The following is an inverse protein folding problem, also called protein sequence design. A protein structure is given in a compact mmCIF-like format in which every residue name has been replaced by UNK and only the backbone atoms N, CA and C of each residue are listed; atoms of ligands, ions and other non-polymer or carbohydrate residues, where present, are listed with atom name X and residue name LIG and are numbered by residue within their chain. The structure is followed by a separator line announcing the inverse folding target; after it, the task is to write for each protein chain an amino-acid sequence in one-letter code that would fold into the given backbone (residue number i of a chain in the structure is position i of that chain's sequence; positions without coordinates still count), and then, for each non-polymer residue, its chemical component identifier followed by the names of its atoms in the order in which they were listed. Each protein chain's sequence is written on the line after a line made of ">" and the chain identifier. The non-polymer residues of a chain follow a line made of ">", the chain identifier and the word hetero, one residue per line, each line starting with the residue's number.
data_IF_253735116018
#
_entry.id   IF_253735116018
#
_cell.length_a   1.000
_cell.length_b   1.000
_cell.length_c   1.000
_cell.angle_alpha   90.00
_cell.angle_beta   90.00
_cell.angle_gamma   90.00
#
_symmetry.space_group_name_H-M   'P 1'
#
loop_
_entity.id
_entity.type
_entity.pdbx_description
1 polymer ?
#
# COMPACT_ATOMS: atom_id res chain seq x y z
N UNK A 1 -23.49 6.78 -12.38
CA UNK A 1 -22.48 7.96 -12.38
C UNK A 1 -21.33 7.15 -13.06
N UNK A 2 -21.79 7.85 -14.56
CA UNK A 2 -20.46 7.31 -15.27
C UNK A 2 -19.60 8.51 -15.97
N UNK A 3 -18.17 8.35 -15.45
CA UNK A 3 -17.16 9.24 -15.65
C UNK A 3 -16.70 9.56 -17.20
N UNK A 4 -17.57 10.54 -17.46
CA UNK A 4 -17.56 11.24 -18.82
C UNK A 4 -15.85 10.87 -19.26
N UNK A 5 -15.47 10.33 -20.63
CA UNK A 5 -14.41 9.87 -21.07
C UNK A 5 -13.79 11.57 -21.68
N UNK A 6 -14.12 12.68 -21.59
CA UNK A 6 -13.66 14.37 -21.66
C UNK A 6 -12.63 13.88 -20.31
N UNK A 7 -13.18 14.14 -19.18
CA UNK A 7 -12.18 13.79 -17.66
C UNK A 7 -11.10 13.47 -18.06
N UNK A 8 -10.53 12.14 -18.39
CA UNK A 8 -9.56 11.50 -18.36
C UNK A 8 -8.27 11.65 -19.69
N UNK A 9 -9.23 12.59 -20.84
CA UNK A 9 -8.34 12.23 -22.16
C UNK A 9 -7.70 13.82 -21.85
N UNK A 10 -7.73 14.68 -20.96
CA UNK A 10 -7.10 15.88 -20.66
C UNK A 10 -6.16 15.79 -20.10
N UNK A 11 -6.03 14.98 -19.12
CA UNK A 11 -5.35 14.27 -17.76
C UNK A 11 -4.07 14.53 -18.39
N UNK A 12 -3.29 14.19 -19.32
CA UNK A 12 -2.11 13.64 -20.01
C UNK A 12 -1.57 15.03 -20.80
N UNK A 13 -2.36 15.78 -21.05
CA UNK A 13 -2.10 16.77 -22.07
C UNK A 13 -1.49 18.46 -21.50
N UNK A 14 -1.88 18.37 -19.78
CA UNK A 14 -2.20 19.78 -19.24
C UNK A 14 -1.19 19.33 -17.90
N UNK A 15 0.12 19.42 -17.90
CA UNK A 15 0.40 19.59 -16.22
C UNK A 15 1.15 20.89 -16.27
N UNK A 16 0.00 21.46 -15.67
CA UNK A 16 0.12 22.25 -14.28
C UNK A 16 -1.10 22.31 -13.35
N UNK A 17 -0.79 20.77 -12.47
CA UNK A 17 -1.59 20.39 -11.43
C UNK A 17 -3.00 20.00 -11.22
N UNK A 18 -3.34 18.71 -10.46
CA UNK A 18 -2.77 18.47 -9.24
C UNK A 18 -2.26 17.19 -9.48
N UNK A 19 -1.33 17.00 -8.31
CA UNK A 19 -0.48 15.62 -8.22
C UNK A 19 -1.04 14.61 -7.49
N UNK A 20 -2.16 14.76 -6.84
CA UNK A 20 -3.24 14.22 -6.19
C UNK A 20 -4.77 14.89 -6.61
N UNK A 21 -5.72 13.87 -7.08
CA UNK A 21 -7.10 14.34 -7.08
C UNK A 21 -8.30 13.07 -6.49
N UNK A 22 -9.22 13.61 -5.94
CA UNK A 22 -9.95 12.08 -5.13
C UNK A 22 -11.34 12.02 -6.36
N UNK A 23 -11.48 11.21 -7.17
CA UNK A 23 -12.42 10.63 -7.69
C UNK A 23 -13.31 10.36 -7.45
N UNK A 24 -13.86 9.75 -6.03
CA UNK A 24 -14.85 9.44 -5.44
C UNK A 24 -14.59 9.38 -3.50
N UNK A 25 -15.35 10.49 -2.88
CA UNK A 25 -15.71 10.13 -1.95
C UNK A 25 -16.83 9.95 -0.79
N UNK A 26 -16.79 8.63 -0.19
CA UNK A 26 -17.59 8.29 0.50
C UNK A 26 -18.99 9.54 1.03
N UNK A 27 -18.48 10.53 1.46
CA UNK A 27 -19.10 12.00 2.34
C UNK A 27 -18.13 13.32 1.86
N UNK A 28 -18.62 14.51 1.36
CA UNK A 28 -17.93 15.68 0.99
C UNK A 28 -16.76 15.89 2.28
N UNK A 29 -17.11 15.68 3.35
CA UNK A 29 -16.34 15.76 4.69
C UNK A 29 -15.08 14.66 5.09
N UNK A 30 -15.13 13.58 4.10
CA UNK A 30 -13.83 12.99 4.01
C UNK A 30 -12.73 13.87 4.29
N UNK A 31 -11.16 13.03 4.84
CA UNK A 31 -11.53 11.89 6.03
C UNK A 31 -12.28 12.30 7.16
N UNK A 32 -12.90 13.00 7.59
CA UNK A 32 -13.33 13.25 8.72
C UNK A 32 -14.35 12.07 9.32
N UNK A 33 -14.74 10.94 10.32
CA UNK A 33 -15.46 10.87 10.75
C UNK A 33 -16.67 10.72 11.08
N UNK A 34 -17.99 10.44 10.43
CA UNK A 34 -18.96 11.47 10.72
C UNK A 34 -20.02 11.49 12.18
N UNK A 35 -19.27 10.71 13.11
CA UNK A 35 -19.91 10.52 14.59
C UNK A 35 -19.00 11.27 15.07
N UNK A 36 -17.91 10.77 15.92
CA UNK A 36 -16.76 11.68 16.75
C UNK A 36 -15.32 11.98 16.28
N UNK A 37 -14.69 13.31 16.24
CA UNK A 37 -13.33 13.26 15.37
C UNK A 37 -12.40 12.92 17.09
N UNK A 38 -12.05 12.13 16.92
CA UNK A 38 -10.73 11.43 17.88
C UNK A 38 -10.15 12.28 18.15
N UNK A 39 -9.36 12.64 19.71
CA UNK A 39 -8.79 13.20 20.37
C UNK A 39 -7.27 12.76 19.59
N UNK A 40 -6.37 12.22 18.48
CA UNK A 40 -5.70 11.73 18.26
C UNK A 40 -5.67 11.97 16.61
N UNK A 41 -4.57 11.97 16.24
CA UNK A 41 -4.46 12.05 14.72
C UNK A 41 -4.72 10.91 13.86
N UNK A 42 -5.28 11.33 12.65
CA UNK A 42 -6.54 10.70 12.12
C UNK A 42 -5.85 8.80 11.74
N UNK A 43 -6.27 8.39 11.92
CA UNK A 43 -5.57 6.97 11.02
C UNK A 43 -6.28 6.97 9.71
N UNK A 44 -5.47 6.77 8.77
CA UNK A 44 -5.82 6.61 7.16
C UNK A 44 -5.22 5.41 6.61
N UNK A 45 -5.50 4.38 6.39
CA UNK A 45 -5.19 3.11 5.56
C UNK A 45 -5.61 3.53 4.54
N UNK A 46 -4.04 3.09 3.30
CA UNK A 46 -3.88 3.75 2.13
C UNK A 46 -3.41 2.35 1.27
N UNK A 47 -4.26 1.51 0.48
CA UNK A 47 -4.47 0.47 -0.10
C UNK A 47 -3.38 1.11 -1.71
N UNK A 48 -2.39 1.33 -1.96
CA UNK A 48 -2.50 1.60 -3.36
C UNK A 48 -1.51 0.36 -4.07
N UNK A 49 -2.47 0.34 -5.21
CA UNK A 49 -2.48 -1.03 -6.19
C UNK A 49 -2.61 -0.48 -7.52
N UNK A 50 -2.67 -1.28 -8.69
CA UNK A 50 -3.06 -1.65 -9.90
C UNK A 50 -4.19 -1.55 -10.14
N UNK A 51 -5.04 -2.25 -9.61
CA UNK A 51 -6.71 -2.30 -9.30
C UNK A 51 -6.98 -2.91 -11.33
N UNK A 52 -6.27 -3.86 -11.68
CA UNK A 52 -6.25 -4.20 -12.79
C UNK A 52 -6.82 -5.49 -12.93
N UNK A 53 -7.88 -5.97 -12.23
CA UNK A 53 -8.92 -5.80 -11.64
C UNK A 53 -8.62 -6.03 -10.38
N UNK A 54 -9.46 -5.02 -9.13
CA UNK A 54 -9.22 -4.90 -7.76
C UNK A 54 -10.11 -6.91 -7.88
N UNK A 55 -9.33 -7.58 -6.63
CA UNK A 55 -9.28 -8.91 -6.19
C UNK A 55 -9.78 -8.99 -5.03
N UNK A 56 -10.68 -10.35 -4.32
CA UNK A 56 -11.00 -10.15 -3.11
C UNK A 56 -9.44 -10.50 -1.95
N UNK A 57 -8.29 -11.18 -2.51
CA UNK A 57 -7.03 -10.63 -1.81
C UNK A 57 -7.20 -9.01 -1.81
N UNK A 58 -7.04 -7.71 -2.49
CA UNK A 58 -7.30 -6.61 -2.13
C UNK A 58 -8.68 -6.21 -1.05
N UNK A 59 -9.59 -6.59 -1.39
CA UNK A 59 -10.60 -6.45 -0.32
C UNK A 59 -10.55 -6.99 0.96
N UNK A 60 -9.78 -8.14 1.20
CA UNK A 60 -9.63 -8.61 2.36
C UNK A 60 -8.35 -8.21 2.94
N UNK A 61 -7.17 -7.05 2.19
CA UNK A 61 -6.62 -6.18 2.64
C UNK A 61 -7.10 -4.93 3.28
N UNK A 62 -7.92 -4.25 2.59
CA UNK A 62 -8.46 -3.31 2.93
C UNK A 62 -9.01 -3.22 4.10
N UNK A 63 -9.64 -4.05 4.03
CA UNK A 63 -10.85 -4.54 5.28
C UNK A 63 -9.54 -5.01 6.58
N UNK A 64 -8.52 -5.42 6.22
CA UNK A 64 -7.09 -5.57 7.84
C UNK A 64 -7.95 -4.51 8.61
N UNK A 65 -8.06 -5.49 9.61
CA UNK A 65 -7.56 -4.05 11.01
C UNK A 65 -6.54 -3.85 11.24
N UNK A 66 -6.37 -2.29 12.01
CA UNK A 66 -5.53 -2.41 11.85
C UNK A 66 -4.48 -2.88 13.38
N UNK A 67 -3.45 -2.99 13.08
CA UNK A 67 -2.67 -3.93 14.11
C UNK A 67 -2.40 -2.94 15.49
N UNK A 68 -2.22 -3.54 16.80
CA UNK A 68 -1.99 -2.93 18.22
C UNK A 68 -0.71 -2.78 18.19
N UNK A 69 -0.40 -1.62 18.53
CA UNK A 69 1.18 -1.13 18.99
C UNK A 69 1.01 -1.24 20.07
N UNK A 70 2.55 -1.76 20.51
CA UNK A 70 2.88 -1.78 22.20
C UNK A 70 3.34 -0.04 22.94
N UNK A 71 3.55 0.26 22.38
CA UNK A 71 4.59 1.72 22.68
C UNK A 71 3.96 2.44 23.03
N UNK A 72 2.40 2.58 22.19
CA UNK A 72 1.57 3.87 22.23
C UNK A 72 0.14 3.87 22.78
N UNK A 73 0.25 4.06 23.53
CA UNK A 73 -1.01 4.57 24.52
C UNK A 73 -2.40 4.67 23.87
N UNK A 74 -2.42 4.33 22.56
CA UNK A 74 -3.40 4.17 21.52
C UNK A 74 -4.03 2.72 22.12
N UNK A 75 -4.63 2.88 23.40
CA UNK A 75 -5.40 2.12 23.84
C UNK A 75 -6.74 1.92 23.49
N UNK A 76 -7.01 2.87 23.32
CA UNK A 76 -8.88 2.73 22.49
C UNK A 76 -8.41 1.78 20.99
N UNK A 77 -9.11 0.81 21.31
CA UNK A 77 -9.13 -0.46 20.27
C UNK A 77 -9.72 0.24 18.81
N UNK A 78 -9.77 1.20 18.61
CA UNK A 78 -10.37 1.57 16.95
C UNK A 78 -10.12 1.09 16.00
N UNK A 79 -10.57 0.46 14.40
CA UNK A 79 -9.61 0.51 13.75
C UNK A 79 -9.17 1.62 12.74
N UNK A 80 -9.30 1.69 11.64
CA UNK A 80 -8.78 3.31 10.70
C UNK A 80 -10.24 3.96 10.99
N UNK A 81 -9.76 5.40 10.96
CA UNK A 81 -10.66 6.07 11.10
C UNK A 81 -11.61 6.66 9.61
N UNK A 82 -10.67 6.25 8.33
CA UNK A 82 -10.72 6.20 6.96
C UNK A 82 -9.97 5.67 6.11
N UNK A 83 -10.70 5.48 5.11
CA UNK A 83 -9.60 4.25 3.76
C UNK A 83 -9.59 5.01 2.68
N UNK A 84 -8.43 4.89 2.09
CA UNK A 84 -8.09 5.59 0.77
C UNK A 84 -7.38 4.29 -0.50
N UNK A 85 -8.13 4.15 -1.16
CA UNK A 85 -7.72 3.43 -2.23
C UNK A 85 -6.94 4.45 -3.75
N UNK A 86 -6.01 3.96 -3.95
CA UNK A 86 -4.92 5.17 -4.27
C UNK A 86 -4.63 4.50 -5.95
N UNK A 87 -4.56 4.93 -6.89
CA UNK A 87 -4.22 4.49 -8.44
C UNK A 87 -2.80 5.41 -8.20
N UNK A 88 -2.02 5.00 -8.20
CA UNK A 88 -1.00 5.49 -8.95
C UNK A 88 -0.59 5.44 -10.64
N UNK A 89 -0.61 6.50 -11.54
CA UNK A 89 -0.80 6.86 -12.67
C UNK A 89 0.80 6.91 -13.51
N UNK A 90 1.90 7.00 -12.36
CA UNK A 90 3.51 7.05 -13.20
C UNK A 90 3.69 5.81 -12.18
N UNK A 91 3.38 4.92 -11.64
CA UNK A 91 3.89 3.77 -11.20
C UNK A 91 5.42 3.01 -11.80
N UNK A 92 6.62 3.10 -11.29
CA UNK A 92 7.80 3.04 -12.21
C UNK A 92 8.04 1.66 -12.76
N UNK A 93 7.60 0.80 -12.31
CA UNK A 93 7.57 -0.65 -13.32
C UNK A 93 6.81 -1.63 -14.32
N UNK A 94 5.64 -0.38 -14.52
CA UNK A 94 4.39 -0.73 -15.33
C UNK A 94 3.74 -0.35 -16.72
N UNK A 95 4.23 -1.06 -17.72
CA UNK A 95 3.48 0.23 -19.19
C UNK A 95 2.15 -1.23 -19.14
N UNK A 96 1.29 -0.35 -19.40
CA UNK A 96 0.06 -0.86 -19.62
C UNK A 96 0.11 -1.76 -21.16
N UNK A 97 -0.49 -2.99 -21.20
CA UNK A 97 -0.39 -3.46 -22.06
C UNK A 97 -2.10 -3.21 -22.84
N UNK A 98 -1.98 -3.48 -24.18
CA UNK A 98 -3.08 -3.80 -24.84
C UNK A 98 -4.55 -4.24 -24.24
N UNK A 99 -4.44 -5.22 -23.61
CA UNK A 99 -5.05 -6.12 -22.64
C UNK A 99 -5.42 -5.95 -21.52
N UNK A 100 -4.67 -4.67 -21.04
CA UNK A 100 -5.38 -4.36 -19.34
C UNK A 100 -6.28 -2.89 -19.73
N UNK A 101 -6.92 -3.21 -18.40
CA UNK A 101 -7.97 -2.51 -18.67
C UNK A 101 -7.22 -1.11 -18.35
N UNK A 102 -7.90 0.26 -19.33
CA UNK A 102 -7.79 1.89 -18.68
C UNK A 102 -7.97 2.14 -17.74
N UNK A 103 -7.05 3.26 -17.52
CA UNK A 103 -7.58 3.74 -16.07
C UNK A 103 -8.51 4.42 -15.77
N UNK A 104 -9.36 4.70 -16.85
CA UNK A 104 -10.44 4.91 -16.81
C UNK A 104 -11.50 3.80 -16.18
N UNK A 105 -10.93 2.36 -16.51
CA UNK A 105 -12.06 1.27 -16.19
C UNK A 105 -11.79 1.09 -14.74
N UNK A 106 -10.03 0.92 -14.33
CA UNK A 106 -9.62 1.13 -13.13
C UNK A 106 -10.51 1.80 -11.93
N UNK A 107 -10.45 3.03 -12.32
CA UNK A 107 -11.13 4.00 -11.37
C UNK A 107 -12.65 3.45 -11.20
N UNK A 108 -13.63 3.04 -12.18
CA UNK A 108 -14.86 2.87 -11.91
C UNK A 108 -14.72 1.27 -11.48
N UNK A 109 -14.10 0.52 -11.51
CA UNK A 109 -13.55 -0.96 -10.54
C UNK A 109 -13.47 -0.15 -9.31
N UNK A 110 -12.83 0.31 -8.96
CA UNK A 110 -12.21 1.17 -7.83
C UNK A 110 -13.49 1.75 -6.75
N UNK A 111 -14.13 2.18 -7.76
CA UNK A 111 -15.23 2.89 -7.40
C UNK A 111 -16.69 2.06 -6.62
N UNK A 112 -16.67 1.22 -7.71
CA UNK A 112 -17.56 -0.21 -7.06
C UNK A 112 -16.80 -1.03 -6.03
N UNK A 113 -15.41 -1.01 -6.42
CA UNK A 113 -14.55 -1.60 -5.25
C UNK A 113 -14.82 -1.03 -3.43
N UNK A 114 -14.92 0.15 -3.29
CA UNK A 114 -15.30 0.87 -2.52
C UNK A 114 -16.55 1.13 -2.07
N UNK A 115 -17.49 0.53 -2.62
CA UNK A 115 -18.38 0.13 -1.82
C UNK A 115 -18.93 -1.04 -1.18
N UNK A 116 -17.74 -1.83 -1.52
CA UNK A 116 -17.44 -3.08 -0.90
C UNK A 116 -16.77 -3.04 0.65
N UNK A 117 -16.18 -2.32 1.21
CA UNK A 117 -15.52 -2.07 2.11
C UNK A 117 -15.83 -1.97 2.92
N UNK A 118 -15.47 -2.58 4.22
CA UNK A 118 -16.39 -2.74 5.58
C UNK A 118 -15.05 -1.68 6.56
N UNK A 119 -15.76 -0.29 7.09
CA UNK A 119 -14.97 0.61 7.97
C UNK A 119 -15.32 0.57 9.51
N UNK A 120 -16.17 0.19 10.00
CA UNK A 120 -16.64 0.40 11.18
C UNK A 120 -17.65 -1.30 11.34
N UNK A 121 -17.49 -1.92 12.59
CA UNK A 121 -17.90 -3.53 13.17
C UNK A 121 -19.19 -3.48 13.25
N UNK A 122 -20.17 -2.08 13.67
CA UNK A 122 -21.42 -2.31 13.88
C UNK A 122 -22.27 -1.35 12.81
N UNK A 123 -22.39 -0.49 11.60
CA UNK A 123 -23.01 -0.07 11.11
C UNK A 123 -23.78 -0.81 9.66
N UNK A 124 -25.17 -0.28 9.92
CA UNK A 124 -25.96 -0.97 8.83
C UNK A 124 -25.59 -1.27 7.05
N UNK A 125 -24.41 -0.19 6.90
CA UNK A 125 -23.89 0.64 5.76
C UNK A 125 -22.47 -0.21 5.66
N UNK A 126 -22.65 -0.93 4.79
CA UNK A 126 -21.04 -1.38 4.12
C UNK A 126 -20.36 0.27 3.70
N UNK A 127 -19.18 0.21 3.99
CA UNK A 127 -18.47 1.65 3.10
C UNK A 127 -18.48 2.69 3.76
N UNK A 128 -18.61 3.76 5.18
CA UNK A 128 -18.47 4.70 5.26
C UNK A 128 -17.25 4.98 5.58
N UNK A 129 -17.00 6.44 5.22
CA UNK A 129 -16.04 6.99 5.22
C UNK A 129 -14.69 6.55 4.59
N UNK A 130 -14.78 6.37 3.39
CA UNK A 130 -13.70 5.81 1.84
C UNK A 130 -13.89 6.99 1.02
N UNK A 131 -12.62 6.98 0.54
CA UNK A 131 -12.50 7.71 -0.84
C UNK A 131 -11.17 6.65 -1.88
N UNK A 132 -11.50 7.17 -3.22
CA UNK A 132 -10.48 6.51 -3.96
C UNK A 132 -9.75 8.11 -4.90
N UNK A 133 -9.12 8.20 -5.02
CA UNK A 133 -7.87 9.11 -5.01
C UNK A 133 -6.52 8.43 -6.55
N UNK A 134 -6.39 9.01 -7.57
CA UNK A 134 -5.33 9.27 -8.42
C UNK A 134 -4.24 10.04 -7.95
N UNK A 135 -2.96 9.64 -8.45
CA UNK A 135 -1.53 10.41 -7.46
C UNK A 135 -1.15 10.08 -9.00
N UNK A 136 -0.08 11.15 -9.14
CA UNK A 136 1.10 11.53 -10.03
C UNK A 136 2.60 10.83 -9.43
N UNK A 137 2.45 10.47 -8.76
CA UNK A 137 4.02 10.33 -7.69
C UNK A 137 3.94 8.86 -7.70
N UNK A 138 5.39 8.41 -8.02
CA UNK A 138 5.68 7.07 -8.38
C UNK A 138 6.22 6.40 -7.26
N UNK A 139 6.98 6.84 -6.39
CA UNK A 139 7.60 6.51 -4.73
C UNK A 139 6.57 6.26 -3.81
N UNK A 140 6.75 5.55 -3.26
CA UNK A 140 5.33 5.03 -1.53
C UNK A 140 6.21 6.34 -1.05
N UNK A 141 7.48 6.96 -0.61
CA UNK A 141 7.92 8.02 0.06
C UNK A 141 7.37 9.37 -0.08
N UNK A 142 7.20 9.59 -1.41
CA UNK A 142 6.82 11.00 -1.96
C UNK A 142 5.16 10.87 -1.92
N UNK A 143 4.77 10.13 -2.35
CA UNK A 143 3.46 9.42 -2.05
C UNK A 143 2.64 9.85 -0.44
N UNK A 144 3.15 9.18 0.15
CA UNK A 144 3.18 9.61 1.88
C UNK A 144 3.27 10.80 1.55
N UNK A 145 4.64 11.90 1.78
CA UNK A 145 4.66 13.00 2.00
C UNK A 145 3.51 14.17 0.82
N UNK A 146 3.34 13.68 -0.28
CA UNK A 146 2.06 14.61 -0.32
C UNK A 146 0.89 14.51 -0.34
N UNK A 147 0.28 13.14 0.02
CA UNK A 147 -0.66 12.87 0.59
C UNK A 147 -0.90 13.52 2.19
N UNK A 148 0.12 13.50 2.99
CA UNK A 148 0.36 14.33 4.33
C UNK A 148 -0.05 16.02 3.90
N UNK A 149 0.72 16.55 2.83
CA UNK A 149 0.35 17.67 2.61
C UNK A 149 -1.38 18.00 2.00
N UNK A 150 -1.37 17.03 1.02
CA UNK A 150 -2.93 17.22 0.43
C UNK A 150 -3.99 17.26 1.63
N UNK A 151 -3.78 16.29 2.50
CA UNK A 151 -4.84 15.86 3.52
C UNK A 151 -4.92 17.28 4.88
N UNK A 152 -3.39 17.71 4.86
CA UNK A 152 -3.54 19.07 5.56
C UNK A 152 -4.47 20.13 4.97
N UNK A 153 -3.95 20.31 4.11
CA UNK A 153 -5.01 21.72 2.89
C UNK A 153 -5.81 21.10 2.85
N UNK A 154 -6.44 20.29 3.14
CA UNK A 154 -7.77 20.06 2.62
C UNK A 154 -8.95 19.79 3.94
N UNK A 155 -8.11 19.78 4.72
CA UNK A 155 -8.91 20.11 6.70
C UNK A 155 -9.06 21.20 6.70
N UNK A 156 -8.55 22.25 5.92
CA UNK A 156 -7.61 23.48 6.72
C UNK A 156 -6.92 23.84 8.14
N UNK A 157 -5.79 22.92 7.97
CA UNK A 157 -4.82 21.87 9.39
C UNK A 157 -5.32 21.98 10.48
N UNK A 158 -6.64 22.05 10.42
CA UNK A 158 -7.28 21.46 11.87
C UNK A 158 -6.97 19.89 12.17
N UNK A 159 -6.27 19.04 11.44
CA UNK A 159 -6.21 17.53 11.93
C UNK A 159 -4.90 17.36 12.05
N UNK A 160 -4.90 16.62 12.45
CA UNK A 160 -3.12 15.46 12.23
C UNK A 160 -3.69 13.92 11.23
N UNK A 161 -2.60 13.67 10.71
CA UNK A 161 -3.13 12.44 10.01
C UNK A 161 -1.74 11.57 10.22
N UNK A 162 -1.83 10.33 10.45
CA UNK A 162 -0.99 9.07 10.11
C UNK A 162 -1.84 8.02 9.48
N UNK A 163 -0.71 7.77 8.12
CA UNK A 163 -0.96 7.07 7.13
C UNK A 163 -0.35 5.84 6.92
N UNK A 164 -0.89 4.89 6.88
CA UNK A 164 -0.82 3.15 7.07
C UNK A 164 -0.64 2.76 5.38
N UNK A 165 0.27 2.25 5.11
CA UNK A 165 0.15 1.78 3.98
C UNK A 165 0.14 0.17 3.74
N UNK A 166 -0.72 -0.11 3.56
CA UNK A 166 -1.16 -1.59 3.14
C UNK A 166 -0.60 -2.12 1.84
N UNK A 167 0.70 -3.22 2.29
CA UNK A 167 0.88 -3.72 1.59
C UNK A 167 1.44 -5.37 1.08
N UNK A 168 1.25 -5.34 -0.25
CA UNK A 168 1.36 -6.97 -0.27
C UNK A 168 3.46 -7.07 0.03
N UNK A 169 3.51 -8.50 0.06
CA UNK A 169 4.99 -8.51 0.35
C UNK A 169 6.33 -8.15 -0.59
N UNK A 170 5.97 -8.58 -1.79
CA UNK A 170 6.76 -8.41 -3.59
C UNK A 170 6.46 -6.59 -3.41
N UNK A 171 5.95 -5.72 -2.52
CA UNK A 171 5.52 -4.58 -2.80
C UNK A 171 6.66 -3.54 -1.11
N UNK A 172 6.44 -4.56 -0.28
CA UNK A 172 7.35 -4.39 0.66
C UNK A 172 9.19 -4.43 0.44
N UNK A 173 9.09 -5.60 -0.43
CA UNK A 173 10.65 -5.43 -0.85
C UNK A 173 11.13 -4.89 -1.94
N UNK A 174 10.19 -3.99 -2.76
CA UNK A 174 10.43 -2.98 -3.46
C UNK A 174 10.47 -1.76 -2.74
N UNK A 175 9.68 -1.68 -1.46
CA UNK A 175 9.94 -0.50 -1.10
C UNK A 175 11.28 -0.47 -0.31
N UNK A 176 11.77 -1.37 0.13
CA UNK A 176 12.81 -1.12 0.74
C UNK A 176 14.29 -1.66 -0.01
N UNK A 177 13.66 -1.61 -1.82
CA UNK A 177 15.09 -1.84 -2.71
C UNK A 177 15.97 -0.57 -2.90
N UNK A 178 17.14 -0.36 -3.07
CA UNK A 178 17.77 0.98 -3.05
C UNK A 178 17.13 1.52 -4.92
N UNK A 179 17.45 0.26 -5.36
CA UNK A 179 17.34 0.73 -6.99
C UNK A 179 16.16 2.37 -7.13
N UNK A 180 15.40 2.19 -6.08
CA UNK A 180 13.93 2.77 -6.09
C UNK A 180 13.75 4.54 -5.54
N UNK A 181 15.15 4.31 -4.95
CA UNK A 181 15.67 5.25 -4.41
C UNK A 181 16.39 6.67 -5.43
N UNK A 182 17.48 6.01 -6.06
CA UNK A 182 18.17 6.93 -7.06
C UNK A 182 17.52 7.17 -8.55
N UNK A 183 17.89 8.11 -9.13
CA UNK A 183 17.68 8.97 -10.42
C UNK A 183 18.73 8.96 -11.32
N UNK A 184 19.39 8.63 -10.82
CA UNK A 184 21.37 8.79 -11.76
C UNK A 184 21.87 7.62 -12.59
N UNK A 185 22.05 7.51 -13.75
CA UNK A 185 22.31 7.00 -14.60
C UNK A 185 23.33 5.88 -14.63
N UNK A 186 24.27 6.39 -13.11
CA UNK A 186 25.42 5.40 -12.62
C UNK A 186 24.30 5.08 -11.09
N UNK A 187 24.35 3.41 -11.44
CA UNK A 187 24.03 3.24 -10.24
C UNK A 187 25.31 2.54 -9.57
N UNK A 188 25.19 3.61 -8.38
CA UNK A 188 26.07 3.13 -7.63
C UNK A 188 25.28 2.76 -6.11
N UNK A 189 25.44 1.43 -5.96
CA UNK A 189 24.82 0.88 -4.52
C UNK A 189 24.52 0.98 -2.84
N UNK A 190 25.81 2.32 -2.67
CA UNK A 190 26.15 2.28 -1.26
C UNK A 190 25.09 4.27 -1.45
N UNK A 191 25.73 4.63 -2.25
CA UNK A 191 25.03 5.89 -2.61
C UNK A 191 23.55 5.63 -2.69
N UNK A 192 22.97 4.80 -2.96
CA UNK A 192 21.52 4.55 -3.14
C UNK A 192 21.08 3.83 -2.29
N UNK A 193 21.46 3.01 -1.38
CA UNK A 193 21.53 2.89 -0.26
C UNK A 193 21.33 4.00 1.30
N UNK A 194 21.84 4.62 1.06
CA UNK A 194 22.05 6.05 1.98
C UNK A 194 20.82 6.80 1.79
N UNK A 195 20.58 6.86 0.22
CA UNK A 195 19.63 7.69 -0.44
C UNK A 195 18.20 7.24 0.35
N UNK A 196 18.23 5.64 -0.24
CA UNK A 196 17.13 4.99 0.55
C UNK A 196 16.89 5.37 1.94
N UNK A 197 17.59 5.50 2.62
CA UNK A 197 17.74 5.42 4.18
C UNK A 197 16.97 6.32 4.57
N UNK A 198 17.79 7.74 4.06
CA UNK A 198 17.10 9.18 3.86
C UNK A 198 15.54 9.09 4.07
N UNK A 199 15.33 9.15 2.47
CA UNK A 199 13.87 8.82 2.44
C UNK A 199 13.00 8.08 3.50
N UNK A 200 13.69 6.37 4.13
CA UNK A 200 12.63 5.92 4.81
C UNK A 200 12.64 6.65 6.56
N UNK A 201 13.74 6.89 6.65
CA UNK A 201 13.81 7.73 7.62
C UNK A 201 12.60 8.98 7.75
N UNK A 202 12.55 10.03 6.62
CA UNK A 202 11.69 10.79 6.28
C UNK A 202 9.62 9.89 6.48
N UNK A 203 9.94 9.14 5.65
CA UNK A 203 8.83 8.33 6.08
C UNK A 203 8.37 8.33 7.40
N UNK A 204 9.23 7.42 8.14
CA UNK A 204 8.85 6.38 9.21
C UNK A 204 8.96 7.34 10.81
N UNK A 205 9.86 8.63 10.40
CA UNK A 205 10.22 9.38 11.66
C UNK A 205 8.91 10.15 12.34
N UNK A 206 9.03 10.16 13.47
CA UNK A 206 7.92 11.41 14.32
C UNK A 206 8.20 12.50 13.36
N UNK A 207 8.99 12.91 13.18
CA UNK A 207 9.45 14.18 12.87
C UNK A 207 9.63 14.42 10.98
N UNK A 208 9.27 13.55 10.55
CA UNK A 208 8.68 12.99 9.10
C UNK A 208 7.49 13.15 9.04
N UNK A 209 6.97 12.25 8.30
CA UNK A 209 5.85 11.87 7.42
C UNK A 209 4.78 10.70 8.80
N UNK A 210 5.88 10.30 10.17
CA UNK A 210 5.11 9.79 10.66
C UNK A 210 4.53 8.51 10.17
N UNK A 211 4.74 7.70 9.05
CA UNK A 211 3.81 6.86 8.50
C UNK A 211 4.28 5.38 8.55
N UNK A 212 3.51 4.40 8.85
CA UNK A 212 3.31 2.95 8.75
C UNK A 212 3.52 2.23 7.71
N UNK A 213 3.67 1.21 7.71
CA UNK A 213 3.67 -0.46 7.25
C UNK A 213 2.80 -0.97 7.29
N UNK A 214 2.02 -1.42 7.12
CA UNK A 214 1.28 -2.98 7.67
C UNK A 214 1.20 -3.85 5.76
N UNK A 215 2.18 -4.94 5.81
CA UNK A 215 2.22 -6.04 5.04
C UNK A 215 1.24 -7.28 5.32
N UNK A 216 0.51 -8.00 4.22
CA UNK A 216 -0.03 -8.74 3.98
C UNK A 216 1.19 -10.12 3.77
N UNK A 217 0.96 -11.13 4.33
CA UNK A 217 1.70 -12.06 4.34
C UNK A 217 1.16 -13.36 2.93
N UNK A 218 2.25 -13.84 2.28
CA UNK A 218 1.66 -14.68 1.16
C UNK A 218 1.44 -16.86 1.71
N UNK A 219 2.70 -16.75 2.16
CA UNK A 219 3.20 -18.01 2.89
C UNK A 219 3.86 -18.28 4.50
N UNK A 220 3.78 -18.87 5.33
CA UNK A 220 4.23 -19.08 6.42
C UNK A 220 6.07 -19.51 6.03
N UNK A 221 6.06 -19.81 4.72
CA UNK A 221 7.52 -20.33 4.79
C UNK A 221 8.24 -19.38 4.08
N UNK A 222 7.41 -18.04 3.37
CA UNK A 222 8.05 -16.74 2.96
C UNK A 222 8.35 -15.99 3.90
N UNK A 223 8.65 -16.67 5.55
CA UNK A 223 8.96 -15.74 6.86
C UNK A 223 10.57 -15.96 6.44
N UNK A 224 11.32 -14.79 6.69
CA UNK A 224 12.55 -14.65 7.36
C UNK A 224 12.57 -15.08 8.72
N UNK A 225 12.79 -16.27 9.20
CA UNK A 225 12.98 -16.81 10.25
C UNK A 225 13.68 -16.10 11.31
N UNK A 226 12.59 -15.32 12.47
CA UNK A 226 13.12 -14.64 13.70
C UNK A 226 13.77 -15.68 14.39
N UNK A 227 14.56 -15.60 14.45
CA UNK A 227 15.65 -16.57 15.66
C UNK A 227 15.42 -15.38 16.76
N UNK A 228 14.34 -15.69 17.56
CA UNK A 228 13.70 -15.25 18.53
C UNK A 228 12.99 -17.24 19.21
N UNK A 229 14.08 -18.06 19.43
CA UNK A 229 13.76 -18.89 20.35
C UNK A 229 14.98 -19.77 19.95
N UNK A 230 16.06 -19.56 20.14
CA UNK A 230 17.23 -20.21 20.48
C UNK A 230 17.87 -19.88 22.13
N UNK A 231 17.66 -20.73 23.04
CA UNK A 231 18.16 -20.39 24.51
C UNK A 231 19.90 -20.70 24.00
N UNK A 232 20.80 -20.12 25.17
CA UNK A 232 22.03 -19.98 24.73
C UNK A 232 22.62 -21.66 25.41
N UNK A 233 23.40 -21.87 23.98
CA UNK A 233 24.38 -23.39 24.51
C UNK A 233 25.43 -23.26 23.33
N UNK A 234 26.66 -23.06 23.51
CA UNK A 234 28.06 -22.77 23.25
C UNK A 234 28.40 -22.06 22.83
N UNK A 235 29.12 -20.79 23.08
CA UNK A 235 30.09 -20.11 22.86
C UNK A 235 31.48 -21.04 21.97
N UNK A 236 31.70 -21.16 20.78
CA UNK A 236 33.04 -21.47 20.45
C UNK A 236 34.00 -20.08 20.20
N UNK A 237 34.67 -19.73 21.10
CA UNK A 237 35.92 -18.86 20.76
C UNK A 237 36.34 -18.82 19.64
N UNK A 238 36.71 -17.65 18.84
CA UNK A 238 37.56 -17.34 18.06
C UNK A 238 36.89 -17.07 16.74
N UNK A 239 36.94 -15.74 15.86
CA UNK A 239 37.61 -15.81 14.79
C UNK A 239 36.88 -13.86 14.79
N UNK A 240 38.03 -13.42 14.36
CA UNK A 240 38.28 -11.96 14.22
C UNK A 240 37.51 -12.15 12.63
N UNK A 241 36.28 -12.01 12.36
CA UNK A 241 35.66 -11.91 10.57
C UNK A 241 35.75 -10.20 10.31
N UNK A 242 36.65 -9.85 9.80
CA UNK A 242 35.91 -8.52 8.83
C UNK A 242 34.53 -8.97 8.12
N UNK A 243 33.78 -8.58 7.86
CA UNK A 243 32.65 -8.26 7.20
C UNK A 243 33.06 -8.81 5.71
N UNK A 244 32.35 -10.12 5.26
CA UNK A 244 32.85 -10.38 3.85
C UNK A 244 32.75 -9.49 2.71
N UNK A 245 33.56 -9.73 1.51
CA UNK A 245 33.59 -8.49 0.59
C UNK A 245 31.87 -8.21 0.12
N UNK A 246 31.30 -7.15 -0.31
CA UNK A 246 30.10 -7.07 -0.85
C UNK A 246 30.20 -7.54 -2.14
N UNK A 247 29.09 -8.83 -1.99
CA UNK A 247 28.64 -8.94 -3.44
C UNK A 247 27.51 -8.39 -3.71
N UNK A 248 27.05 -7.47 -4.64
CA UNK A 248 25.90 -6.91 -5.23
C UNK A 248 24.90 -7.87 -5.99
N UNK A 249 25.63 -9.58 -6.41
CA UNK A 249 24.68 -10.25 -7.07
C UNK A 249 23.89 -11.13 -5.63
N UNK A 250 24.23 -10.97 -4.49
CA UNK A 250 23.24 -11.35 -3.99
C UNK A 250 22.30 -10.67 -2.78
N UNK A 251 21.12 -11.57 -2.88
CA UNK A 251 20.00 -10.80 -2.25
C UNK A 251 20.13 -10.89 -0.69
N UNK A 252 20.32 -9.55 -0.21
CA UNK A 252 20.23 -9.17 1.15
C UNK A 252 18.81 -9.59 1.63
N UNK A 253 18.30 -10.48 2.73
CA UNK A 253 17.32 -10.91 2.62
C UNK A 253 16.50 -9.73 3.56
N UNK A 254 15.21 -9.29 3.11
CA UNK A 254 14.60 -8.63 3.28
C UNK A 254 14.75 -7.40 4.89
N UNK A 255 14.96 -8.77 5.53
CA UNK A 255 14.66 -8.67 7.17
C UNK A 255 16.07 -8.32 7.74
N UNK A 256 17.43 -8.34 6.83
CA UNK A 256 18.29 -8.10 7.47
C UNK A 256 18.30 -6.26 6.88
N UNK A 257 18.05 -5.98 5.91
CA UNK A 257 18.10 -4.41 5.52
C UNK A 257 16.52 -4.15 6.56
N UNK A 258 15.87 -4.48 6.45
CA UNK A 258 14.67 -3.46 7.58
C UNK A 258 15.40 -3.72 8.94
N UNK A 259 16.04 -4.45 9.25
CA UNK A 259 16.69 -4.42 10.41
C UNK A 259 18.11 -3.59 10.92
N UNK A 260 18.86 -3.18 10.33
CA UNK A 260 20.06 -2.53 9.73
C UNK A 260 19.40 -1.36 9.60
N UNK A 261 18.36 -0.56 8.57
CA UNK A 261 17.71 0.63 8.62
C UNK A 261 17.07 0.89 10.28
N UNK A 262 16.15 -0.01 10.60
CA UNK A 262 15.47 0.40 12.14
C UNK A 262 17.04 0.67 12.65
N UNK A 263 17.21 -0.34 13.10
CA UNK A 263 18.95 0.18 14.23
C UNK A 263 19.39 1.35 13.45
N UNK A 264 20.16 1.24 12.96
CA UNK A 264 21.18 2.57 12.32
C UNK A 264 20.14 4.08 12.66
N UNK A 265 18.92 4.35 12.21
CA UNK A 265 18.35 5.55 12.93
C UNK A 265 17.42 5.53 14.45
N UNK A 266 18.03 4.70 15.38
CA UNK A 266 17.21 4.35 16.32
C UNK A 266 15.68 4.04 16.60
N UNK A 267 14.83 3.97 15.26
CA UNK A 267 13.71 3.60 15.29
C UNK A 267 12.82 2.47 15.05
N UNK A 268 11.76 2.14 15.92
CA UNK A 268 11.20 0.87 16.05
C UNK A 268 10.65 -0.28 14.99
N UNK A 269 11.08 -1.12 15.03
CA UNK A 269 10.87 -1.86 14.21
C UNK A 269 8.63 -2.57 14.02
N UNK A 270 8.44 -1.75 15.33
CA UNK A 270 6.75 -1.64 15.29
C UNK A 270 6.28 -0.87 14.14
N UNK A 271 6.88 -0.31 13.55
CA UNK A 271 6.11 0.90 12.06
C UNK A 271 6.22 -0.01 11.18
N UNK A 272 6.64 -1.29 11.16
CA UNK A 272 6.22 -2.37 9.72
C UNK A 272 5.83 -3.61 10.30
N UNK A 273 4.42 -3.51 11.02
CA UNK A 273 3.57 -4.98 10.84
C UNK A 273 3.19 -5.88 10.00
N UNK A 274 3.61 -6.87 10.14
CA UNK A 274 3.27 -8.32 9.61
C UNK A 274 1.76 -8.26 9.92
N UNK A 275 0.56 -9.09 9.14
CA UNK A 275 -0.39 -9.41 9.12
C UNK A 275 -1.06 -10.42 8.18
N UNK A 276 -1.36 -11.79 8.60
CA UNK A 276 -2.02 -12.84 8.07
C UNK A 276 -3.70 -12.73 7.57
N UNK A 277 -3.34 -12.43 6.20
CA UNK A 277 -4.97 -12.46 5.62
C UNK A 277 -5.90 -13.75 5.55
N UNK A 278 -5.59 -15.12 5.73
CA UNK A 278 -5.89 -16.32 5.38
C UNK A 278 -5.50 -17.03 4.24
N UNK A 279 -5.11 -18.35 3.71
CA UNK A 279 -4.42 -19.64 3.28
C UNK A 279 -5.21 -18.89 1.72
N UNK A 280 -6.46 -18.61 1.84
CA UNK A 280 -7.56 -18.66 0.84
C UNK A 280 -7.48 -17.46 -0.14
N UNK A 281 -6.93 -16.51 0.58
CA UNK A 281 -6.60 -14.88 -0.40
C UNK A 281 -4.80 -14.82 -0.79
N UNK A 282 -4.01 -15.70 0.09
CA UNK A 282 -2.49 -15.73 -0.55
C UNK A 282 -2.30 -15.61 -1.67
N UNK A 283 -2.67 -17.03 -2.47
CA UNK A 283 -2.27 -16.59 -3.84
C UNK A 283 -3.32 -15.80 -4.89
N UNK A 284 -4.28 -14.93 -4.50
CA UNK A 284 -4.87 -14.38 -5.30
C UNK A 284 -4.67 -12.98 -5.74
N UNK A 285 -3.80 -13.38 -7.21
CA UNK A 285 -3.52 -12.15 -8.26
C UNK A 285 -4.68 -11.21 -9.02
N UNK A 286 -4.33 -9.76 -9.91
CA UNK A 286 -4.97 -9.19 -10.61
C UNK A 286 -4.58 -10.16 -11.84
N UNK A 287 -3.22 -10.76 -12.26
CA UNK A 287 -2.99 -11.75 -13.28
C UNK A 287 -3.66 -12.81 -13.57
N UNK A 288 -4.02 -13.49 -12.09
CA UNK A 288 -5.18 -14.92 -12.20
C UNK A 288 -6.27 -14.34 -12.68
N UNK A 289 -7.10 -13.73 -12.25
CA UNK A 289 -8.43 -13.26 -12.92
C UNK A 289 -8.12 -12.86 -14.07
N UNK A 290 -7.53 -12.11 -15.00
CA UNK A 290 -7.27 -11.50 -16.13
C UNK A 290 -7.02 -12.67 -17.10
N UNK A 291 -6.09 -13.88 -16.54
CA UNK A 291 -6.05 -14.99 -17.02
C UNK A 291 -6.94 -15.90 -17.42
N UNK A 292 -7.18 -16.53 -16.13
CA UNK A 292 -9.06 -17.12 -15.96
C UNK A 292 -10.12 -16.31 -16.81
N UNK A 293 -10.37 -15.25 -17.20
CA UNK A 293 -11.04 -14.46 -17.77
C UNK A 293 -10.63 -14.79 -19.23
N UNK A 294 -9.88 -14.52 -19.65
CA UNK A 294 -8.72 -15.01 -21.14
C UNK A 294 -9.16 -16.52 -21.47
N UNK A 295 -9.30 -17.43 -20.42
CA UNK A 295 -9.31 -18.82 -20.82
C UNK A 295 -11.04 -19.07 -20.51
N UNK A 296 -11.64 -18.56 -20.42
CA UNK A 296 -13.27 -18.95 -20.34
C UNK A 296 -13.38 -19.10 -19.13
N UNK A 297 -12.41 -19.68 -17.98
CA UNK A 297 -12.95 -19.66 -16.47
C UNK A 297 -13.05 -19.14 -15.79
N UNK A 298 -15.09 -19.74 -15.11
CA UNK A 298 -15.85 -19.17 -15.05
C UNK A 298 -14.88 -18.76 -13.04
N UNK A 299 -13.84 -19.75 -12.65
CA UNK A 299 -13.07 -19.40 -11.17
C UNK A 299 -12.94 -17.71 -10.87
N UNK A 300 -12.90 -17.23 -12.16
CA UNK A 300 -12.37 -15.60 -11.80
C UNK A 300 -13.37 -14.83 -10.78
N UNK A 301 -14.89 -15.46 -10.97
CA UNK A 301 -15.89 -15.19 -10.00
C UNK A 301 -15.92 -15.18 -8.92
N UNK A 302 -15.12 -15.74 -8.25
CA UNK A 302 -14.96 -16.09 -7.01
C UNK A 302 -13.67 -15.16 -6.76
N UNK A 303 -12.95 -15.22 -7.35
CA UNK A 303 -11.61 -14.12 -7.34
C UNK A 303 -12.10 -13.06 -7.29
N UNK A 304 -13.11 -12.05 -7.74
CA UNK A 304 -13.17 -10.60 -7.58
C UNK A 304 -14.55 -10.64 -7.06
N UNK A 305 -14.46 -8.64 -6.36
CA UNK A 305 -15.55 -8.16 -5.70
C UNK A 305 -16.78 -8.09 -6.32
N UNK A 306 -17.65 -8.97 -5.86
CA UNK A 306 -19.50 -8.98 -6.71
C UNK A 306 -19.48 -7.57 -7.83
N UNK A 307 -19.44 -6.06 -6.72
CA UNK A 307 -19.65 -4.74 -8.00
C UNK A 307 -18.54 -5.18 -9.16
N UNK A 308 -17.23 -4.93 -8.53
CA UNK A 308 -16.62 -5.24 -9.87
C UNK A 308 -16.81 -5.99 -11.08
N UNK A 309 -16.74 -7.78 -10.71
CA UNK A 309 -17.63 -8.35 -10.93
C UNK A 309 -18.36 -8.51 -12.18
N UNK A 310 -19.34 -7.69 -11.72
CA UNK A 310 -20.56 -7.18 -12.46
C UNK A 310 -20.13 -6.16 -13.39
N UNK A 311 -19.15 -5.14 -12.91
CA UNK A 311 -18.83 -4.07 -14.22
C UNK A 311 -17.91 -5.16 -15.33
N UNK A 312 -17.17 -6.10 -14.89
CA UNK A 312 -16.23 -6.66 -15.74
C UNK A 312 -17.52 -7.35 -16.59
N UNK A 313 -18.37 -7.90 -16.14
CA UNK A 313 -19.56 -8.68 -17.48
C UNK A 313 -19.94 -7.47 -18.24
N UNK A 314 -19.97 -6.60 -17.99
CA UNK A 314 -21.32 -5.89 -18.78
C UNK A 314 -20.25 -4.63 -19.33
N UNK A 315 -18.54 -4.83 -18.91
CA UNK A 315 -18.19 -3.82 -20.09
C UNK A 315 -17.24 -4.81 -20.83
N UNK A 316 -17.36 -6.14 -20.55
CA UNK A 316 -16.48 -7.26 -21.37
C UNK A 316 -15.15 -6.91 -21.10
N UNK A 317 -14.41 -6.70 -20.18
CA UNK A 317 -13.22 -6.52 -20.12
C UNK A 317 -12.18 -7.77 -20.18
N UNK A 318 -11.04 -7.73 -20.48
CA UNK A 318 -10.12 -8.61 -20.73
C UNK A 318 -10.17 -9.62 -21.05
N UNK A 319 -11.21 -9.81 -22.38
CA UNK A 319 -11.78 -11.33 -23.08
C UNK A 319 -10.68 -10.86 -24.60
N UNK A 320 -9.79 -10.50 -24.47
CA UNK A 320 -8.86 -10.14 -25.79
C UNK A 320 -7.55 -10.28 -25.30
#
# INVERSE_FOLDING_TARGET
>A
MTLTLHTLHDFTLLFHSPPIELVFTSHPAWPRPKRSIPQRPLQISVLDASFNPPTIAHLALANARRPRYRSIEESNGHDYDAKLLLLSVRNADKQLKSTDATHAQRLEMMIRFAQELVTVDEAPKKYENVAVAIIGEPTFVGKSHLLQRFLKERTNNQEEFRLTFLLGFDTLERFFAPRYYTSSASFDILEAKQQMYTSLEGFFAPHGDNSRIVCARRSPSSYPQSTASQSPSKIPESLSQEDPPFDPTIPYPLSSTIRDFFRSRSLTFELVKMIDLGEEVWAVSSSDVRNAIMQRDGRWKALTPPLVKEFIEIRNLYCS
#
